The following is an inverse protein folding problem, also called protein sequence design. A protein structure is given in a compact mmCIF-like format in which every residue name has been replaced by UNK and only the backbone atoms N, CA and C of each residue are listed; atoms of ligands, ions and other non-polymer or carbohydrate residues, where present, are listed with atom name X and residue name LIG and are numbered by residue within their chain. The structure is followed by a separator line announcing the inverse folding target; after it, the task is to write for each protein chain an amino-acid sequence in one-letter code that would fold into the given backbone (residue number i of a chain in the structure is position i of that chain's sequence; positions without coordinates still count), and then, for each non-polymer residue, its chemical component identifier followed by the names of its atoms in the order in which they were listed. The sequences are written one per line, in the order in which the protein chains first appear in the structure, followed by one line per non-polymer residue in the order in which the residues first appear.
data_IF_077748445711
#
_entry.id   IF_077748445711
#
_cell.length_a   1.000
_cell.length_b   1.000
_cell.length_c   1.000
_cell.angle_alpha   90.00
_cell.angle_beta   90.00
_cell.angle_gamma   90.00
#
_symmetry.space_group_name_H-M   'P 1'
#
loop_
_entity.id
_entity.type
_entity.pdbx_description
1 polymer ?
#
# COMPACT_ATOMS: atom_id res chain seq x y z
N UNK A 1 -14.12 -9.72 -1.21
CA UNK A 1 -14.07 -8.57 -0.81
C UNK A 1 -12.66 -7.93 -0.91
N UNK A 2 -11.89 -7.68 -1.49
CA UNK A 2 -10.91 -6.79 -0.97
C UNK A 2 -10.91 -5.79 0.47
N UNK A 3 -10.15 -5.94 1.23
CA UNK A 3 -9.92 -5.33 1.92
C UNK A 3 -9.61 -3.58 2.03
N UNK A 4 -11.36 -2.93 2.32
CA UNK A 4 -11.26 -1.33 2.07
C UNK A 4 -10.81 -0.68 3.31
N UNK A 5 -9.66 0.28 3.09
CA UNK A 5 -9.51 1.52 3.83
C UNK A 5 -10.27 2.12 4.58
N UNK A 6 -10.72 2.29 5.59
CA UNK A 6 -11.66 3.28 6.31
C UNK A 6 -11.20 4.29 6.88
N UNK A 7 -9.95 4.39 7.55
CA UNK A 7 -9.02 5.25 8.22
C UNK A 7 -7.82 5.20 7.90
N UNK A 8 -6.90 6.58 8.22
CA UNK A 8 -5.31 6.44 8.37
C UNK A 8 -4.97 5.50 8.97
N UNK A 9 -5.44 4.95 10.43
CA UNK A 9 -4.55 3.83 10.82
C UNK A 9 -4.63 2.81 10.04
N UNK A 10 -5.88 2.06 8.88
CA UNK A 10 -5.64 1.07 8.04
C UNK A 10 -4.73 0.95 6.78
N UNK A 11 -4.07 1.96 6.90
CA UNK A 11 -2.97 2.65 6.09
C UNK A 11 -1.66 2.49 6.44
N UNK A 12 -2.24 2.97 7.50
CA UNK A 12 -0.55 3.08 8.25
C UNK A 12 0.04 1.32 8.69
N UNK A 13 -1.34 0.50 8.89
CA UNK A 13 -1.01 -1.03 9.21
C UNK A 13 -0.69 -1.69 7.61
N UNK A 14 -0.97 -1.34 6.25
CA UNK A 14 -0.64 -1.56 5.76
C UNK A 14 0.96 -1.32 5.29
N UNK A 15 1.31 0.26 5.53
CA UNK A 15 2.32 0.70 5.27
C UNK A 15 3.80 -0.12 6.00
N UNK A 16 3.45 -0.91 7.56
CA UNK A 16 4.28 -1.52 8.72
C UNK A 16 4.18 -2.74 7.84
N UNK A 17 3.19 -2.82 7.19
CA UNK A 17 3.06 -4.60 6.10
C UNK A 17 4.15 -4.54 5.05
N UNK A 18 4.17 -3.31 4.16
CA UNK A 18 5.02 -3.46 3.37
C UNK A 18 6.42 -3.26 3.77
N UNK A 19 6.74 -2.19 4.71
CA UNK A 19 8.24 -2.35 5.23
C UNK A 19 8.80 -3.43 5.87
N UNK A 20 7.90 -4.35 6.69
CA UNK A 20 8.15 -5.79 6.94
C UNK A 20 8.51 -6.67 6.13
N UNK A 21 7.86 -6.11 4.76
CA UNK A 21 8.26 -7.31 3.96
C UNK A 21 8.93 -7.44 3.39
N UNK A 22 9.33 -6.56 2.86
CA UNK A 22 10.87 -5.33 2.01
C UNK A 22 11.88 -5.96 2.77
N UNK A 23 11.87 -5.28 4.56
CA UNK A 23 12.92 -5.94 4.91
C UNK A 23 13.85 -7.17 5.03
N UNK A 24 12.68 -8.16 4.93
CA UNK A 24 12.95 -9.51 4.57
C UNK A 24 12.92 -9.90 2.89
N UNK A 25 12.54 -9.42 2.14
CA UNK A 25 12.22 -9.83 1.08
C UNK A 25 12.98 -8.31 -0.16
N UNK A 26 13.50 -8.83 -1.02
CA UNK A 26 14.06 -7.46 -1.95
C UNK A 26 13.04 -6.87 -2.86
N UNK A 27 11.97 -7.95 -2.96
CA UNK A 27 10.77 -7.46 -3.66
C UNK A 27 9.38 -7.85 -2.43
N UNK A 28 7.96 -6.98 -3.15
CA UNK A 28 7.00 -7.56 -2.87
C UNK A 28 6.17 -8.49 -3.50
N UNK A 29 5.65 -9.62 -2.59
CA UNK A 29 5.64 -10.40 -3.15
C UNK A 29 3.81 -10.36 -3.75
N UNK A 30 3.64 -10.79 -5.18
CA UNK A 30 2.58 -10.81 -5.63
C UNK A 30 1.34 -10.66 -5.19
N UNK A 31 0.95 -11.61 -4.12
CA UNK A 31 -0.35 -11.79 -3.68
C UNK A 31 -0.67 -10.31 -2.81
N UNK A 32 0.61 -9.81 -2.14
CA UNK A 32 0.49 -8.61 -1.28
C UNK A 32 0.20 -6.99 -2.34
N UNK A 33 0.67 -7.47 -3.86
CA UNK A 33 0.33 -6.14 -4.73
C UNK A 33 -0.63 -6.53 -5.09
N UNK A 34 -1.71 -7.41 -5.75
CA UNK A 34 -2.85 -8.03 -5.47
C UNK A 34 -3.35 -7.35 -4.75
N UNK A 35 -3.43 -7.79 -3.38
CA UNK A 35 -4.45 -7.37 -2.08
C UNK A 35 -4.41 -5.76 -2.14
N UNK A 36 -3.40 -5.42 -2.33
CA UNK A 36 -3.14 -4.06 -1.34
C UNK A 36 -3.71 -2.85 -3.24
N UNK A 37 -3.71 -3.13 -4.00
CA UNK A 37 -4.22 -2.76 -5.62
C UNK A 37 -5.96 -3.04 -5.39
N UNK A 38 -6.29 -4.30 -4.66
CA UNK A 38 -7.64 -4.43 -4.45
C UNK A 38 -8.00 -3.39 -3.62
N UNK A 39 -7.36 -2.94 -2.35
CA UNK A 39 -7.67 -2.06 -0.91
C UNK A 39 -7.65 -0.51 -1.83
N UNK A 40 -6.61 -0.40 -2.67
CA UNK A 40 -6.62 1.04 -3.74
C UNK A 40 -7.94 1.48 -4.62
N UNK A 41 -8.21 0.07 -4.96
CA UNK A 41 -9.20 0.55 -6.22
C UNK A 41 -11.27 0.19 -5.47
N UNK A 42 -11.10 -0.26 -4.29
CA UNK A 42 -11.98 -0.47 -2.79
C UNK A 42 -12.44 0.81 -2.20
N UNK A 43 -11.11 1.55 -1.70
CA UNK A 43 -10.97 2.68 -0.66
C UNK A 43 -11.28 3.81 -1.45
N UNK A 44 -11.71 4.99 -0.36
CA UNK A 44 -12.13 6.38 -0.59
C UNK A 44 -10.84 7.36 -0.74
N UNK A 45 -11.19 8.13 -2.23
CA UNK A 45 -9.83 8.68 -3.15
C UNK A 45 -8.85 9.51 -2.02
N UNK A 46 -9.58 9.57 -0.42
CA UNK A 46 -8.93 10.63 0.32
C UNK A 46 -8.03 9.82 1.31
N UNK A 47 -8.33 8.71 1.39
CA UNK A 47 -7.51 7.38 2.21
C UNK A 47 -5.99 6.61 0.94
N UNK A 48 -6.36 6.90 0.18
CA UNK A 48 -5.55 6.57 -1.33
C UNK A 48 -4.36 6.94 -0.98
N UNK A 49 -4.86 8.79 -1.23
CA UNK A 49 -4.04 9.82 -1.38
C UNK A 49 -2.68 9.80 0.13
N UNK A 50 -3.31 9.55 0.96
CA UNK A 50 -2.58 8.96 2.08
C UNK A 50 -2.03 7.75 2.02
N UNK A 51 -2.20 6.68 1.02
CA UNK A 51 -1.43 5.78 1.29
C UNK A 51 0.21 6.04 0.11
N UNK A 52 -0.51 7.07 -0.79
CA UNK A 52 0.84 7.29 -1.31
C UNK A 52 1.83 8.18 -0.86
N UNK A 53 1.24 9.19 0.16
CA UNK A 53 1.83 9.83 0.45
C UNK A 53 2.64 9.51 1.68
N UNK A 54 2.28 7.98 2.31
CA UNK A 54 3.27 7.62 3.36
C UNK A 54 3.79 6.40 2.73
N UNK A 55 3.37 6.10 1.30
CA UNK A 55 4.45 4.60 0.83
C UNK A 55 5.40 5.99 0.19
N UNK A 56 5.46 7.13 -0.27
CA UNK A 56 6.90 7.95 -0.51
C UNK A 56 7.45 8.60 0.72
N UNK A 57 6.77 8.28 1.41
CA UNK A 57 7.81 8.89 2.84
C UNK A 57 8.28 7.63 3.79
N UNK A 58 8.01 6.42 3.73
CA UNK A 58 8.65 5.55 4.34
C UNK A 58 9.30 4.59 3.23
N UNK A 59 8.58 3.84 2.52
CA UNK A 59 9.01 2.68 1.53
C UNK A 59 8.72 3.52 -0.10
N UNK A 60 9.48 4.73 -0.37
CA UNK A 60 9.51 5.13 -1.54
C UNK A 60 9.67 3.90 -2.87
N UNK A 61 11.04 2.79 -2.46
CA UNK A 61 11.01 2.04 -3.35
C UNK A 61 9.87 0.98 -3.44
N UNK A 62 8.71 1.04 -3.04
CA UNK A 62 7.52 -0.01 -3.15
C UNK A 62 6.91 0.82 -3.95
N UNK A 63 7.06 2.22 -4.15
CA UNK A 63 6.00 3.14 -5.63
C UNK A 63 6.24 2.43 -7.05
N UNK A 64 7.14 1.73 -7.25
CA UNK A 64 7.25 1.33 -8.63
C UNK A 64 6.26 -0.04 -8.58
N UNK A 65 5.35 -0.47 -7.54
CA UNK A 65 4.24 -1.46 -7.69
C UNK A 65 2.87 -0.81 -8.17
N UNK A 66 3.09 0.57 -7.27
CA UNK A 66 1.88 1.28 -7.78
C UNK A 66 1.61 2.26 -8.69
N UNK A 67 2.85 2.47 -9.37
CA UNK A 67 2.83 3.89 -10.23
C UNK A 67 1.93 4.02 -11.53
N UNK A 68 0.71 3.11 -11.50
CA UNK A 68 0.08 2.98 -12.63
C UNK A 68 -1.38 3.15 -12.18
N UNK A 69 -0.95 3.76 -10.84
CA UNK A 69 -2.26 4.00 -9.79
C UNK A 69 -2.62 5.46 -8.95
N UNK A 70 -1.56 5.89 -9.43
CA UNK A 70 -1.33 7.34 -8.46
C UNK A 70 -1.62 8.55 -9.44
#
# INVERSE_FOLDING_TARGET
MPYRWKTKTDVDEAIVVIMNVLDKNPDLPNWLISTLNGSIADSDLKVVGYFFEEVKKHVPRAMKYFESRE
#
